data_IF_612853921029
#
_entry.id   IF_612853921029
#
_cell.length_a   1.000
_cell.length_b   1.000
_cell.length_c   1.000
_cell.angle_alpha   90.00
_cell.angle_beta   90.00
_cell.angle_gamma   90.00
#
_symmetry.space_group_name_H-M   'P 1'
#
loop_
_entity.id
_entity.type
_entity.pdbx_description
1 polymer ?
#
# COMPACT_ATOMS: atom_id res chain seq x y z
N UNK A 1 56.55 -17.80 -59.92
CA UNK A 1 55.74 -18.40 -60.06
C UNK A 1 55.11 -19.19 -58.81
N UNK A 2 54.01 -18.55 -58.57
CA UNK A 2 53.37 -19.21 -56.85
C UNK A 2 52.28 -18.64 -56.71
N UNK A 3 51.15 -19.50 -56.47
CA UNK A 3 49.89 -19.37 -55.37
C UNK A 3 48.56 -18.81 -55.62
N UNK A 4 48.22 -19.73 -55.43
CA UNK A 4 46.82 -19.97 -54.13
C UNK A 4 44.84 -20.04 -55.03
N UNK A 5 44.33 -20.35 -54.04
CA UNK A 5 43.03 -19.68 -53.80
C UNK A 5 42.24 -20.59 -54.73
N UNK A 6 41.13 -21.28 -54.75
CA UNK A 6 39.50 -21.31 -54.01
C UNK A 6 38.81 -22.59 -54.09
N UNK A 7 38.23 -22.48 -52.72
CA UNK A 7 36.88 -22.87 -52.25
C UNK A 7 36.95 -23.85 -52.31
N UNK A 8 37.04 -25.00 -51.45
CA UNK A 8 36.32 -26.02 -50.81
C UNK A 8 34.45 -25.77 -50.09
N UNK A 9 33.94 -27.06 -49.97
CA UNK A 9 33.09 -27.22 -48.89
C UNK A 9 31.79 -27.13 -49.70
N UNK A 10 31.04 -28.31 -50.07
CA UNK A 10 30.41 -29.19 -49.67
C UNK A 10 29.61 -28.87 -48.37
N UNK A 11 28.18 -29.23 -48.77
CA UNK A 11 26.61 -29.76 -48.71
C UNK A 11 26.76 -29.93 -47.18
N UNK A 12 25.95 -29.35 -46.21
CA UNK A 12 24.82 -29.35 -45.46
C UNK A 12 23.66 -28.71 -45.26
N UNK A 13 22.50 -29.29 -44.95
CA UNK A 13 21.36 -29.01 -44.87
C UNK A 13 21.39 -28.62 -43.26
N UNK A 14 20.95 -27.41 -42.62
CA UNK A 14 20.11 -27.25 -41.61
C UNK A 14 18.73 -27.07 -41.71
N UNK A 15 17.80 -28.47 -41.24
CA UNK A 15 17.04 -28.41 -40.08
C UNK A 15 16.25 -27.21 -39.94
N UNK A 16 14.84 -27.79 -40.14
CA UNK A 16 13.68 -27.17 -39.13
C UNK A 16 13.88 -25.62 -38.77
N UNK A 17 13.33 -24.33 -39.01
CA UNK A 17 12.97 -23.67 -38.63
C UNK A 17 12.13 -23.50 -37.92
N UNK A 18 12.38 -23.89 -36.48
CA UNK A 18 11.36 -23.81 -35.41
C UNK A 18 10.52 -22.60 -35.41
N UNK A 19 9.16 -22.85 -35.79
CA UNK A 19 8.08 -22.26 -35.67
C UNK A 19 8.59 -21.70 -33.98
N UNK A 20 9.21 -20.86 -34.02
CA UNK A 20 9.18 -19.80 -32.60
C UNK A 20 7.59 -19.73 -31.98
N UNK A 21 7.15 -20.41 -30.94
CA UNK A 21 6.07 -20.54 -30.84
C UNK A 21 5.70 -19.25 -29.99
N UNK A 22 5.20 -17.93 -30.95
CA UNK A 22 4.38 -16.93 -29.99
C UNK A 22 3.68 -17.45 -28.80
N UNK A 23 4.63 -16.62 -27.66
CA UNK A 23 4.17 -17.54 -26.24
C UNK A 23 2.32 -16.58 -26.36
N UNK A 24 1.92 -17.44 -25.77
CA UNK A 24 0.13 -17.00 -25.48
C UNK A 24 0.19 -16.15 -25.09
N UNK A 25 0.81 -15.44 -24.23
CA UNK A 25 1.21 -13.91 -24.07
C UNK A 25 2.32 -13.39 -24.19
N UNK A 26 2.37 -11.99 -24.41
CA UNK A 26 3.36 -11.62 -25.08
C UNK A 26 4.82 -11.46 -23.95
N UNK A 27 6.24 -11.49 -23.91
CA UNK A 27 7.14 -11.74 -23.09
C UNK A 27 7.51 -9.98 -22.04
N UNK A 28 6.29 -9.04 -22.89
CA UNK A 28 6.02 -7.68 -22.28
C UNK A 28 5.38 -8.01 -21.41
N UNK A 29 4.61 -8.84 -21.34
CA UNK A 29 3.05 -8.90 -20.39
C UNK A 29 3.91 -9.58 -19.34
N UNK A 30 4.63 -10.98 -19.41
CA UNK A 30 4.90 -11.11 -18.17
C UNK A 30 6.27 -10.41 -17.10
N UNK A 31 7.18 -9.55 -18.20
CA UNK A 31 8.07 -8.78 -17.99
C UNK A 31 7.23 -7.60 -17.14
N UNK A 32 6.05 -7.01 -17.39
CA UNK A 32 5.44 -6.15 -16.52
C UNK A 32 4.91 -6.65 -15.35
N UNK A 33 3.96 -7.67 -15.55
CA UNK A 33 3.43 -8.72 -14.48
C UNK A 33 4.97 -8.95 -13.41
N UNK A 34 6.47 -9.57 -14.36
CA UNK A 34 7.83 -9.46 -12.82
C UNK A 34 8.13 -8.39 -12.41
N UNK A 35 7.63 -7.08 -13.07
CA UNK A 35 8.73 -5.54 -13.08
C UNK A 35 7.08 -4.69 -11.78
N UNK A 36 6.30 -5.46 -12.16
CA UNK A 36 5.20 -5.43 -11.19
C UNK A 36 5.46 -5.91 -9.33
N UNK A 37 5.51 -7.44 -9.71
CA UNK A 37 6.30 -8.05 -8.72
C UNK A 37 7.83 -7.84 -7.81
N UNK A 38 8.74 -6.89 -8.79
CA UNK A 38 9.79 -6.76 -8.44
C UNK A 38 10.15 -5.17 -7.98
N UNK A 39 9.32 -4.35 -8.79
CA UNK A 39 9.10 -2.92 -8.53
C UNK A 39 7.41 -2.11 -8.11
N UNK A 40 6.09 -3.32 -8.15
CA UNK A 40 5.17 -2.63 -8.74
C UNK A 40 4.29 -2.00 -7.73
N UNK A 41 4.13 -2.46 -6.30
CA UNK A 41 3.05 -1.71 -5.71
C UNK A 41 3.80 -1.67 -4.38
N UNK A 42 4.60 -0.38 -4.39
CA UNK A 42 5.29 0.24 -2.75
C UNK A 42 5.61 1.84 -3.37
N UNK A 43 6.69 2.00 -4.05
CA UNK A 43 7.27 2.86 -4.12
C UNK A 43 7.42 4.54 -4.43
N UNK A 44 5.74 4.40 -5.64
CA UNK A 44 6.06 5.48 -6.32
C UNK A 44 4.63 6.50 -6.07
N UNK A 45 3.80 6.23 -5.10
CA UNK A 45 3.06 7.65 -3.91
C UNK A 45 3.43 7.76 -3.21
N UNK A 46 4.86 8.14 -3.01
CA UNK A 46 5.26 9.28 -2.04
C UNK A 46 4.21 10.10 -1.68
N UNK A 47 3.52 10.69 -0.55
CA UNK A 47 3.13 11.40 -0.72
C UNK A 47 4.28 12.55 -0.96
N UNK A 48 3.16 13.72 -2.04
CA UNK A 48 3.76 14.80 -2.37
C UNK A 48 4.86 15.20 -1.01
N UNK A 49 5.97 15.66 -1.69
CA UNK A 49 6.98 16.08 -0.22
C UNK A 49 5.88 17.11 0.99
N UNK A 50 6.04 17.39 1.58
CA UNK A 50 4.60 17.59 2.71
C UNK A 50 5.03 19.27 3.05
N UNK A 51 5.35 20.03 1.67
CA UNK A 51 4.99 21.35 1.79
C UNK A 51 3.60 21.48 0.95
N UNK A 52 2.64 20.61 0.33
CA UNK A 52 1.84 21.08 -0.17
C UNK A 52 0.31 20.50 0.59
N UNK A 53 0.71 19.57 1.20
CA UNK A 53 -0.84 19.20 2.20
C UNK A 53 -2.09 20.44 2.69
N UNK A 54 -1.02 21.60 3.38
CA UNK A 54 -1.64 22.70 3.62
C UNK A 54 -2.90 23.54 2.71
N UNK A 55 -1.75 23.38 1.74
CA UNK A 55 -2.08 24.70 0.82
C UNK A 55 -3.35 24.02 -0.03
N UNK A 56 -3.31 22.51 -0.19
CA UNK A 56 -4.48 21.98 -1.26
C UNK A 56 -5.66 21.48 -0.23
N UNK A 57 -4.95 21.39 1.42
CA UNK A 57 -6.53 21.21 2.20
C UNK A 57 -7.18 22.79 2.18
N UNK A 58 -6.66 23.79 2.21
CA UNK A 58 -6.77 25.08 2.68
C UNK A 58 -7.85 25.46 1.44
N UNK A 59 -7.64 25.10 0.12
CA UNK A 59 -7.71 24.99 -1.35
C UNK A 59 -9.12 24.21 -0.77
N UNK A 60 -9.17 22.81 -0.81
CA UNK A 60 -10.43 22.30 -0.57
C UNK A 60 -12.01 22.94 0.74
N UNK A 61 -11.22 23.18 1.65
CA UNK A 61 -11.85 24.06 2.51
C UNK A 61 -12.63 25.02 2.47
N UNK A 62 -12.29 25.90 1.26
CA UNK A 62 -12.57 27.08 0.65
C UNK A 62 -13.95 26.70 -0.39
N UNK A 63 -13.21 25.88 -0.80
CA UNK A 63 -14.32 25.22 -1.64
C UNK A 63 -15.98 24.78 -1.24
N UNK A 64 -15.02 23.47 -0.10
CA UNK A 64 -16.31 23.06 0.30
C UNK A 64 -17.48 24.31 1.30
N UNK A 65 -16.88 25.10 1.82
CA UNK A 65 -17.71 25.76 2.52
C UNK A 65 -18.03 27.31 1.81
N UNK A 66 -17.71 27.26 0.41
CA UNK A 66 -18.46 27.96 -0.59
C UNK A 66 -19.70 27.87 -1.22
N UNK A 67 -19.27 26.32 -0.65
CA UNK A 67 -20.36 25.51 -1.54
C UNK A 67 -20.31 24.94 -2.96
N UNK A 68 -19.54 25.68 -3.70
CA UNK A 68 -18.75 25.80 -4.79
C UNK A 68 -17.86 24.58 -4.94
N UNK A 69 -17.98 23.17 -5.16
CA UNK A 69 -17.45 22.14 -5.44
C UNK A 69 -16.96 22.05 -6.75
N UNK A 70 -17.48 22.56 -7.98
CA UNK A 70 -16.61 22.64 -9.31
C UNK A 70 -15.67 23.48 -9.46
N UNK A 71 -15.02 24.13 -8.32
CA UNK A 71 -13.88 24.84 -8.12
C UNK A 71 -12.64 23.69 -7.42
N UNK A 72 -13.31 22.73 -6.98
CA UNK A 72 -12.15 21.39 -7.21
C UNK A 72 -11.75 20.87 -8.78
N UNK A 73 -10.39 21.05 -9.01
CA UNK A 73 -10.29 20.50 -9.91
C UNK A 73 -9.61 19.00 -9.55
N UNK A 74 -9.30 18.28 -10.51
CA UNK A 74 -9.49 16.60 -11.21
C UNK A 74 -8.07 16.55 -9.93
N UNK A 75 -6.83 17.28 -9.95
CA UNK A 75 -5.74 17.11 -9.57
C UNK A 75 -5.79 17.01 -7.89
N UNK A 76 -6.84 18.36 -7.15
CA UNK A 76 -7.06 18.87 -6.16
C UNK A 76 -8.13 17.42 -5.89
N UNK A 77 -8.85 16.81 -6.55
CA UNK A 77 -9.77 15.56 -5.70
C UNK A 77 -8.89 14.78 -5.38
N UNK A 78 -8.18 14.20 -6.67
CA UNK A 78 -7.25 12.93 -6.76
C UNK A 78 -6.14 12.87 -5.35
N UNK A 79 -5.56 14.11 -5.08
CA UNK A 79 -5.10 14.30 -4.21
C UNK A 79 -5.24 14.61 -2.55
N UNK A 80 -6.58 14.62 -2.69
CA UNK A 80 -7.25 14.85 -1.27
C UNK A 80 -7.03 14.20 -0.12
N UNK A 81 -6.97 12.70 -0.28
CA UNK A 81 -6.82 11.65 0.43
C UNK A 81 -5.24 11.79 1.42
N UNK A 82 -3.95 13.15 0.69
CA UNK A 82 -3.30 13.09 1.62
C UNK A 82 -3.38 14.04 2.59
N UNK A 83 -4.78 14.42 2.80
CA UNK A 83 -5.10 15.94 3.53
C UNK A 83 -6.50 15.90 4.40
N UNK A 84 -7.18 15.08 3.48
CA UNK A 84 -8.83 14.86 4.09
C UNK A 84 -9.42 14.39 5.21
N UNK A 85 -8.21 13.92 5.87
CA UNK A 85 -8.22 13.40 7.19
C UNK A 85 -7.82 14.11 8.54
N UNK A 86 -6.77 15.03 7.61
CA UNK A 86 -6.62 15.97 8.50
C UNK A 86 -7.26 17.37 9.23
N UNK A 87 -7.80 17.53 10.72
CA UNK A 87 -7.74 18.81 11.06
C UNK A 87 -7.17 20.20 11.03
N UNK A 88 -6.40 20.40 10.27
CA UNK A 88 -5.52 21.25 9.99
C UNK A 88 -6.43 22.96 9.50
N UNK A 89 -6.75 23.86 10.82
CA UNK A 89 -7.56 24.86 10.74
C UNK A 89 -9.05 24.42 11.02
N UNK A 90 -9.42 23.43 11.48
CA UNK A 90 -10.84 23.24 11.76
C UNK A 90 -11.06 22.22 12.44
N UNK A 91 -11.71 21.90 13.53
CA UNK A 91 -12.33 20.75 14.47
C UNK A 91 -13.11 19.68 13.71
N UNK A 92 -13.57 19.78 12.33
CA UNK A 92 -14.12 18.62 11.41
C UNK A 92 -12.83 18.19 10.47
N UNK A 93 -12.49 17.01 10.11
CA UNK A 93 -11.85 16.55 8.90
C UNK A 93 -12.69 16.84 7.30
N UNK A 94 -12.52 17.63 6.38
CA UNK A 94 -12.80 17.41 5.29
C UNK A 94 -13.90 16.07 5.18
N UNK A 95 -13.18 14.56 5.25
CA UNK A 95 -13.92 13.72 4.96
C UNK A 95 -15.08 13.42 5.85
N UNK A 96 -14.66 13.77 6.92
CA UNK A 96 -15.85 14.08 8.15
C UNK A 96 -17.24 14.45 7.74
N UNK A 97 -16.84 15.36 6.86
CA UNK A 97 -18.10 16.80 6.86
C UNK A 97 -18.63 15.92 5.40
N UNK A 98 -20.09 15.86 6.03
CA UNK A 98 -20.94 14.57 4.96
C UNK A 98 -21.17 15.47 3.32
N UNK A 99 -21.34 16.51 3.26
CA UNK A 99 -21.37 17.50 1.80
C UNK A 99 -19.94 16.97 0.78
N UNK A 100 -18.91 16.85 1.22
CA UNK A 100 -17.48 17.10 1.01
C UNK A 100 -17.37 15.62 1.19
N UNK A 101 -17.58 14.78 2.00
CA UNK A 101 -17.40 13.24 1.44
C UNK A 101 -18.00 12.33 0.68
N UNK A 102 -19.56 13.10 0.28
CA UNK A 102 -20.69 12.85 -0.61
C UNK A 102 -20.22 12.62 -2.09
N UNK A 103 -19.26 14.47 -2.35
CA UNK A 103 -18.92 14.32 -3.50
C UNK A 103 -17.48 13.84 -4.06
N UNK A 104 -17.03 13.40 -2.65
CA UNK A 104 -15.65 12.77 -3.02
C UNK A 104 -15.68 11.20 -3.42
N UNK A 105 -17.08 10.73 -2.98
CA UNK A 105 -17.59 9.54 -3.34
C UNK A 105 -17.94 9.22 -4.65
N UNK A 106 -18.87 10.48 -5.03
CA UNK A 106 -19.30 10.55 -6.35
C UNK A 106 -17.92 10.59 -7.54
N UNK A 107 -17.23 11.13 -7.29
CA UNK A 107 -15.55 11.62 -8.08
C UNK A 107 -15.03 10.64 -7.87
N UNK A 108 -15.24 9.24 -7.39
CA UNK A 108 -14.31 8.55 -7.56
C UNK A 108 -14.70 7.21 -7.89
N UNK A 109 -16.08 7.28 -8.02
CA UNK A 109 -16.76 5.92 -8.07
C UNK A 109 -17.26 6.14 -10.12
N UNK A 110 -16.69 7.19 -10.32
CA UNK A 110 -16.99 8.45 -11.54
C UNK A 110 -16.09 8.00 -12.21
N UNK A 111 -14.83 7.77 -11.90
CA UNK A 111 -13.20 7.46 -12.13
C UNK A 111 -12.86 6.35 -12.65
N UNK A 112 -13.59 5.26 -11.40
CA UNK A 112 -13.10 3.61 -11.57
C UNK A 112 -11.61 3.40 -11.92
N UNK A 113 -10.66 4.20 -10.82
CA UNK A 113 -9.41 4.20 -11.45
C UNK A 113 -8.46 3.32 -10.44
N UNK A 114 -7.97 2.18 -10.53
CA UNK A 114 -6.70 1.69 -9.58
C UNK A 114 -6.06 2.69 -8.75
N UNK A 115 -5.45 3.32 -9.95
CA UNK A 115 -4.31 4.18 -9.00
C UNK A 115 -4.90 5.35 -8.26
N UNK A 116 -6.31 5.82 -8.23
CA UNK A 116 -7.25 6.98 -7.02
C UNK A 116 -7.15 5.70 -6.43
N UNK A 117 -7.79 4.95 -6.38
CA UNK A 117 -8.18 4.17 -5.33
C UNK A 117 -6.73 3.96 -3.74
N UNK A 118 -5.65 3.60 -5.06
CA UNK A 118 -4.79 3.33 -3.97
C UNK A 118 -4.10 4.50 -3.13
N UNK A 119 -4.02 6.02 -3.58
CA UNK A 119 -3.86 6.77 -3.27
C UNK A 119 -5.25 7.06 -1.80
N UNK A 120 -6.59 6.86 -2.10
CA UNK A 120 -7.44 6.63 -0.83
C UNK A 120 -6.83 5.35 -0.29
N UNK A 121 -6.82 4.66 -0.79
CA UNK A 121 -5.90 3.26 0.29
C UNK A 121 -5.04 3.64 1.40
N UNK A 122 -3.71 4.20 0.71
CA UNK A 122 -2.67 4.99 1.34
C UNK A 122 -2.73 6.16 2.40
N UNK A 123 -3.57 7.14 2.27
CA UNK A 123 -4.56 7.86 2.83
C UNK A 123 -4.78 7.78 3.98
N UNK A 124 -6.21 6.41 3.82
CA UNK A 124 -6.63 6.09 4.72
C UNK A 124 -5.58 5.17 5.92
N UNK A 125 -4.43 4.67 5.48
CA UNK A 125 -3.90 3.58 6.42
C UNK A 125 -2.87 4.67 7.04
N UNK A 126 -2.27 5.88 6.54
CA UNK A 126 -1.43 6.86 7.05
C UNK A 126 -2.83 7.64 8.38
N UNK A 127 -3.52 7.79 8.20
CA UNK A 127 -4.69 8.87 8.61
C UNK A 127 -5.57 7.92 9.36
N UNK A 128 -5.34 6.24 10.15
CA UNK A 128 -6.31 5.53 10.33
C UNK A 128 -6.25 5.88 11.90
N UNK A 129 -7.53 5.90 12.21
CA UNK A 129 -7.99 6.36 13.78
C UNK A 129 -8.67 5.22 13.65
N UNK A 130 -8.41 4.06 15.00
CA UNK A 130 -9.34 3.16 15.29
C UNK A 130 -10.51 3.78 16.12
N UNK A 131 -10.76 5.07 16.92
CA UNK A 131 -11.65 4.88 17.91
C UNK A 131 -12.67 5.53 16.95
N UNK A 132 -12.11 6.21 15.77
CA UNK A 132 -13.07 7.16 14.56
C UNK A 132 -12.72 6.60 13.43
N UNK A 133 -12.73 5.01 12.79
CA UNK A 133 -12.63 4.81 11.43
C UNK A 133 -13.59 5.27 10.47
N UNK A 134 -13.00 5.84 9.79
CA UNK A 134 -13.28 6.36 8.46
C UNK A 134 -14.59 5.57 7.66
N UNK A 135 -15.47 5.56 7.65
CA UNK A 135 -16.49 4.70 6.96
C UNK A 135 -16.16 4.57 5.42
N UNK A 136 -14.81 5.43 4.87
CA UNK A 136 -14.37 4.97 3.59
C UNK A 136 -14.07 3.48 3.42
N UNK A 137 -13.12 2.72 4.23
CA UNK A 137 -12.64 1.76 4.30
C UNK A 137 -13.86 0.24 3.39
N UNK A 138 -15.32 0.58 4.45
CA UNK A 138 -16.43 -0.11 4.08
C UNK A 138 -17.12 0.11 3.00
N UNK A 139 -17.00 1.52 2.62
CA UNK A 139 -18.08 2.14 1.24
C UNK A 139 -17.22 2.39 -0.05
N UNK A 140 -15.91 2.49 -0.19
CA UNK A 140 -15.50 2.70 -1.14
C UNK A 140 -14.36 1.27 -1.36
N UNK A 141 -13.26 1.26 0.07
CA UNK A 141 -12.31 0.48 -0.39
C UNK A 141 -12.44 -1.22 -0.47
N UNK A 142 -13.29 -1.70 0.53
CA UNK A 142 -13.70 -2.47 0.20
C UNK A 142 -14.45 -3.12 -1.24
N UNK A 143 -15.35 -2.59 -1.56
CA UNK A 143 -16.16 -2.95 -2.74
C UNK A 143 -14.86 -2.75 -4.18
N UNK A 144 -13.79 -1.65 -3.83
CA UNK A 144 -12.96 -1.64 -5.25
C UNK A 144 -11.98 -2.54 -5.01
N UNK A 145 -11.87 -3.52 -3.83
CA UNK A 145 -11.13 -4.83 -3.62
C UNK A 145 -11.92 -6.16 -4.66
N UNK A 146 -13.21 -6.09 -4.55
CA UNK A 146 -14.32 -6.94 -5.49
C UNK A 146 -14.18 -6.31 -7.26
N UNK A 147 -14.09 -5.25 -7.10
CA UNK A 147 -13.93 -5.11 -8.23
C UNK A 147 -12.80 -5.22 -8.81
N UNK A 148 -11.93 -5.11 -8.56
CA UNK A 148 -10.45 -5.74 -9.06
C UNK A 148 -9.45 -6.76 -7.67
N UNK A 149 -10.29 -8.09 -8.48
CA UNK A 149 -9.68 -9.19 -7.66
C UNK A 149 -7.95 -9.24 -6.98
N UNK A 150 -7.55 -9.06 -8.70
CA UNK A 150 -6.48 -9.34 -8.82
C UNK A 150 -5.20 -8.13 -8.07
N UNK A 151 -5.70 -6.84 -8.16
CA UNK A 151 -5.58 -5.78 -7.59
C UNK A 151 -4.57 -6.10 -5.73
N UNK A 152 -3.37 -6.08 -5.85
CA UNK A 152 -2.46 -6.68 -4.62
C UNK A 152 -3.48 -6.27 -3.19
N UNK A 153 -4.13 -4.86 -2.98
CA UNK A 153 -4.91 -4.58 -2.00
C UNK A 153 -6.15 -5.24 -1.82
N UNK A 154 -6.50 -5.27 -2.78
CA UNK A 154 -7.40 -7.32 -2.91
C UNK A 154 -6.89 -8.75 -1.89
N UNK A 155 -6.12 -8.72 -2.35
CA UNK A 155 -5.25 -9.71 -2.05
C UNK A 155 -4.65 -9.38 -0.25
N UNK A 156 -4.00 -8.46 -0.20
CA UNK A 156 -4.09 -7.86 1.00
C UNK A 156 -5.19 -7.49 2.17
N UNK A 157 -6.01 -7.71 1.65
CA UNK A 157 -7.83 -7.35 2.39
C UNK A 157 -7.84 -8.70 2.65
N UNK A 158 -7.86 -9.96 1.44
CA UNK A 158 -8.39 -11.58 2.25
C UNK A 158 -7.81 -11.62 2.98
N UNK A 159 -6.13 -11.82 2.80
CA UNK A 159 -5.50 -12.61 3.89
C UNK A 159 -5.36 -12.04 5.36
N UNK A 160 -5.36 -10.65 5.34
CA UNK A 160 -5.48 -9.71 6.91
C UNK A 160 -6.62 -8.79 7.02
N UNK A 161 -7.41 -8.96 6.51
CA UNK A 161 -9.12 -8.31 6.42
C UNK A 161 -8.76 -6.68 6.96
N UNK A 162 -7.47 -6.42 6.10
CA UNK A 162 -6.47 -5.38 6.37
C UNK A 162 -7.78 -4.17 6.26
N UNK A 163 -8.81 -4.23 5.80
CA UNK A 163 -9.77 -2.64 5.45
C UNK A 163 -10.79 -2.52 7.00
N UNK A 164 -10.70 -4.24 7.73
CA UNK A 164 -11.43 -4.01 8.83
C UNK A 164 -10.89 -3.98 9.88
N UNK A 165 -11.56 -2.61 10.63
CA UNK A 165 -10.94 -1.24 11.33
C UNK A 165 -10.80 -2.12 12.76
N UNK A 166 -11.69 -3.69 12.87
CA UNK A 166 -11.13 -3.67 14.57
C UNK A 166 -10.34 -4.84 14.72
N UNK A 167 -10.41 -5.82 13.17
CA UNK A 167 -9.66 -7.05 13.61
C UNK A 167 -8.51 -7.31 12.56
N UNK A 168 -8.25 -5.98 11.45
CA UNK A 168 -7.02 -5.70 10.71
C UNK A 168 -5.68 -5.14 11.39
N UNK A 169 -5.74 -4.65 12.28
CA UNK A 169 -4.50 -4.05 13.38
C UNK A 169 -4.16 -5.22 14.00
N UNK A 170 -4.85 -6.29 14.69
CA UNK A 170 -4.39 -7.47 14.98
C UNK A 170 -3.82 -8.60 13.98
N UNK A 171 -4.57 -8.63 13.06
CA UNK A 171 -4.04 -9.84 12.21
C UNK A 171 -2.77 -9.00 11.68
N UNK A 172 -2.27 -8.34 11.44
CA UNK A 172 -0.82 -8.02 11.32
C UNK A 172 -0.19 -8.13 12.26
N UNK A 173 -0.91 -7.36 13.17
CA UNK A 173 -0.05 -7.90 14.59
C UNK A 173 1.13 -9.26 15.28
N UNK A 174 -0.37 -10.08 14.44
CA UNK A 174 0.19 -11.66 14.95
C UNK A 174 0.95 -12.25 13.63
N UNK A 175 0.65 -11.65 12.17
CA UNK A 175 1.38 -12.07 11.35
C UNK A 175 2.70 -11.62 11.37
N UNK A 176 2.69 -10.00 12.06
CA UNK A 176 3.77 -9.83 12.07
C UNK A 176 5.49 -10.60 13.08
N UNK A 177 4.37 -10.72 14.76
CA UNK A 177 5.06 -11.28 14.96
C UNK A 177 5.24 -13.06 15.05
N UNK A 178 4.43 -13.93 13.98
CA UNK A 178 4.84 -15.49 13.72
C UNK A 178 6.07 -15.05 12.37
N UNK A 179 5.92 -14.36 11.20
CA UNK A 179 7.20 -14.46 10.55
C UNK A 179 8.19 -14.48 10.80
N UNK A 180 9.26 -15.59 10.21
CA UNK A 180 10.44 -15.41 10.95
C UNK A 180 11.26 -13.78 10.08
N UNK A 181 10.74 -13.82 9.05
CA UNK A 181 11.53 -12.73 8.27
C UNK A 181 12.04 -11.45 9.53
N UNK A 182 12.47 -10.35 8.75
CA UNK A 182 12.48 -9.03 9.61
C UNK A 182 11.43 -8.07 8.99
N UNK A 183 10.42 -7.91 10.40
CA UNK A 183 9.59 -6.82 10.72
C UNK A 183 9.19 -5.84 9.65
N UNK A 184 10.32 -4.95 9.16
CA UNK A 184 10.03 -4.30 8.57
C UNK A 184 9.66 -4.42 6.56
N UNK A 185 10.05 -6.17 6.20
CA UNK A 185 10.18 -6.75 5.17
C UNK A 185 9.04 -6.85 5.46
N UNK A 186 8.34 -8.43 6.17
CA UNK A 186 7.07 -8.49 6.31
C UNK A 186 6.02 -7.59 6.56
N UNK A 187 6.45 -5.88 7.26
CA UNK A 187 5.57 -4.71 6.82
C UNK A 187 5.15 -4.14 5.82
N UNK A 188 6.38 -3.69 4.94
CA UNK A 188 6.41 -3.80 3.38
C UNK A 188 5.09 -4.66 2.27
N UNK A 189 5.42 -6.05 2.39
CA UNK A 189 5.07 -6.68 1.92
C UNK A 189 3.64 -6.54 2.40
N UNK A 190 3.23 -6.79 3.44
CA UNK A 190 1.15 -6.29 3.97
C UNK A 190 1.13 -5.21 3.47
N UNK A 191 1.79 -4.58 2.74
CA UNK A 191 0.81 -2.94 2.20
C UNK A 191 1.71 -1.85 3.63
N UNK A 192 2.01 -2.28 4.38
CA UNK A 192 2.85 -0.75 5.21
C UNK A 192 4.86 -0.99 4.96
N UNK A 193 4.77 -0.01 3.36
CA UNK A 193 6.01 0.00 3.22
C UNK A 193 6.36 1.82 3.48
N UNK A 194 7.52 2.22 3.32
CA UNK A 194 7.88 3.25 3.67
C UNK A 194 7.21 4.26 4.73
N UNK A 195 6.96 5.57 4.18
CA UNK A 195 6.89 6.06 5.46
C UNK A 195 4.87 5.54 5.86
N UNK A 196 4.15 4.18 5.60
CA UNK A 196 3.40 4.01 5.95
C UNK A 196 3.57 2.78 7.38
N UNK A 197 4.41 2.91 7.36
CA UNK A 197 5.36 2.11 8.47
C UNK A 197 4.92 2.92 9.85
N UNK A 198 4.90 4.29 9.98
CA UNK A 198 4.73 5.73 11.06
C UNK A 198 3.20 5.93 10.52
N UNK A 199 2.72 5.61 10.06
CA UNK A 199 0.99 5.90 9.76
C UNK A 199 0.37 5.13 10.98
N UNK A 200 -1.00 5.89 11.13
CA UNK A 200 -1.99 5.31 12.02
C UNK A 200 -2.61 3.91 12.91
N UNK A 201 -2.32 3.02 11.08
CA UNK A 201 -2.79 2.12 11.05
C UNK A 201 -1.55 1.14 11.43
N UNK A 202 -0.15 1.39 10.91
CA UNK A 202 1.04 0.96 11.68
C UNK A 202 0.91 1.13 13.25
N UNK A 203 0.76 2.04 13.73
CA UNK A 203 0.81 2.54 15.67
C UNK A 203 -0.40 1.67 15.76
N UNK A 204 -1.80 1.66 15.27
CA UNK A 204 -2.97 0.53 15.90
C UNK A 204 -2.26 -0.98 16.05
N UNK A 205 -1.68 -1.55 14.86
CA UNK A 205 -1.28 -2.49 15.04
C UNK A 205 -0.01 -3.12 15.63
N UNK A 206 0.69 -2.30 15.94
CA UNK A 206 1.93 -2.33 17.00
C UNK A 206 1.42 -1.75 18.26
N UNK A 207 0.54 -1.23 18.64
CA UNK A 207 -0.50 -1.39 20.07
C UNK A 207 -1.08 -3.01 19.97
N UNK A 208 -1.39 -3.29 18.84
CA UNK A 208 -2.19 -4.51 19.00
C UNK A 208 -1.21 -5.73 19.46
N UNK A 209 0.36 -5.56 19.17
CA UNK A 209 0.70 -6.61 19.00
C UNK A 209 1.46 -6.45 20.53
N UNK A 210 1.59 -5.65 21.34
CA UNK A 210 1.78 -5.25 22.20
C UNK A 210 0.97 -5.24 23.46
N UNK A 211 -0.13 -5.39 23.21
CA UNK A 211 -1.66 -6.11 23.80
C UNK A 211 -1.36 -7.58 23.90
N UNK A 212 -0.88 -8.23 23.10
CA UNK A 212 -0.74 -9.65 22.73
C UNK A 212 0.53 -10.26 23.32
N UNK A 213 1.48 -9.54 23.40
CA UNK A 213 2.51 -9.99 23.72
C UNK A 213 2.94 -10.61 25.28
N UNK A 214 1.67 -10.48 26.36
CA UNK A 214 1.82 -11.07 27.59
C UNK A 214 1.47 -12.30 27.59
N UNK A 215 0.26 -12.68 26.72
CA UNK A 215 -0.48 -14.05 26.30
C UNK A 215 0.94 -14.80 25.22
N UNK A 216 1.55 -14.25 24.38
CA UNK A 216 2.23 -15.10 23.67
C UNK A 216 3.13 -15.45 24.87
N UNK A 217 4.07 -14.99 25.56
CA UNK A 217 5.27 -14.97 26.37
C UNK A 217 4.63 -15.98 27.66
N UNK A 218 2.99 -16.00 28.12
CA UNK A 218 2.79 -16.94 29.04
C UNK A 218 3.13 -18.26 27.72
N UNK A 219 2.44 -18.41 27.16
CA UNK A 219 2.47 -19.51 25.97
C UNK A 219 4.03 -20.32 25.62
N UNK A 220 4.84 -19.52 25.91
CA UNK A 220 5.85 -19.77 25.49
C UNK A 220 6.46 -20.68 26.27
N UNK A 221 7.08 -21.81 26.07
CA UNK A 221 6.91 -22.88 26.77
C UNK A 221 8.95 -22.71 26.31
N UNK A 222 9.18 -22.05 25.42
CA UNK A 222 10.86 -22.30 25.26
C UNK A 222 11.11 -20.67 25.24
N UNK A 223 12.19 -20.35 26.10
CA UNK A 223 12.91 -18.95 26.13
C UNK A 223 13.44 -18.41 24.98
N UNK A 224 13.93 -19.22 24.05
CA UNK A 224 14.49 -18.43 22.79
C UNK A 224 13.36 -18.27 21.83
N UNK A 225 11.71 -18.82 22.30
CA UNK A 225 10.90 -17.99 21.66
C UNK A 225 10.35 -16.84 22.25
N UNK A 226 10.39 -17.00 23.28
CA UNK A 226 10.17 -15.98 24.20
C UNK A 226 10.47 -14.49 23.63
N UNK A 227 12.28 -14.53 23.65
CA UNK A 227 13.47 -13.42 23.35
C UNK A 227 13.13 -13.27 22.27
N UNK A 228 12.76 -13.97 21.16
CA UNK A 228 12.25 -13.71 20.16
C UNK A 228 11.41 -12.59 19.80
N UNK A 229 9.98 -12.83 20.37
CA UNK A 229 8.88 -11.94 20.43
C UNK A 229 9.42 -10.61 20.89
N UNK A 230 10.03 -10.66 22.15
CA UNK A 230 10.85 -9.39 22.34
C UNK A 230 11.19 -8.77 21.55
N UNK A 231 12.46 -9.31 20.59
CA UNK A 231 13.24 -8.46 19.87
C UNK A 231 12.36 -7.82 18.79
N UNK A 232 11.37 -8.59 18.04
CA UNK A 232 10.43 -8.75 16.94
C UNK A 232 9.95 -7.25 17.49
N UNK A 233 9.80 -7.05 18.71
CA UNK A 233 8.72 -5.44 18.90
C UNK A 233 9.79 -4.52 19.34
N UNK A 234 10.84 -5.37 19.71
CA UNK A 234 12.00 -3.63 19.75
C UNK A 234 12.55 -3.40 18.20
N UNK A 235 12.61 -3.96 17.30
CA UNK A 235 12.99 -4.09 15.80
C UNK A 235 11.59 -3.41 15.08
N UNK A 236 10.45 -3.47 15.45
CA UNK A 236 9.02 -2.97 15.26
C UNK A 236 9.19 -1.38 15.77
N UNK A 237 9.86 -1.37 16.99
CA UNK A 237 9.81 0.04 17.49
C UNK A 237 11.06 0.82 16.82
N UNK A 238 11.53 0.18 16.61
CA UNK A 238 13.01 1.05 16.18
C UNK A 238 12.94 1.84 14.25
N UNK A 239 13.38 2.74 14.77
CA UNK A 239 13.03 3.78 13.37
C UNK A 239 14.17 3.36 12.45
N UNK A 240 14.12 3.78 11.11
CA UNK A 240 15.71 3.69 10.55
C UNK A 240 17.10 3.98 11.07
N UNK A 241 16.98 5.08 11.95
CA UNK A 241 17.81 5.83 12.36
C UNK A 241 17.96 5.47 13.59
N UNK A 242 17.20 4.73 14.05
CA UNK A 242 17.26 3.57 15.63
C UNK A 242 16.65 4.46 16.63
N UNK A 243 15.90 5.93 16.37
CA UNK A 243 15.22 6.23 17.39
C UNK A 243 13.78 5.39 17.58
N UNK A 244 13.14 5.99 18.87
CA UNK A 244 12.09 5.29 19.08
C UNK A 244 10.98 5.54 18.04
N UNK A 245 9.84 4.71 17.10
CA UNK A 245 9.30 5.09 16.03
C UNK A 245 7.73 5.31 16.48
N UNK A 246 7.36 5.08 17.87
CA UNK A 246 5.91 5.21 18.50
C UNK A 246 6.14 5.31 19.91
N UNK A 247 5.36 6.00 20.37
CA UNK A 247 6.01 6.90 21.73
C UNK A 247 5.36 5.59 22.77
#
# INVERSE_FOLDING_TARGET
>A
MTAHLLAAILVRRPQHVMASAIPARPLVAESANRIELLFGDGLNARPPQLPDNAALWKRLDAADRSGDHSAINDRDWRDSPWCGWQTEGSAIPLFRRPKFARHYCRWIKGRRRQGDYRRLVQGWLLNFDRENPSPFAATLIVPACTLWPDWLWARRHASLELFDADNGPANLASQVLDDPRPVREVLRERGLGDWLQTGGYAEAAFAAALGDLPRRLRMSVDEARGLDLVRRILDWAESSAGDLQFP
#
